data_IF_337437283021
#
_entry.id   IF_337437283021
#
_cell.length_a   1.000
_cell.length_b   1.000
_cell.length_c   1.000
_cell.angle_alpha   90.00
_cell.angle_beta   90.00
_cell.angle_gamma   90.00
#
_symmetry.space_group_name_H-M   'P 1'
#
loop_
_entity.id
_entity.type
_entity.pdbx_description
1 polymer ?
#
# COMPACT_ATOMS: atom_id res chain seq x y z
N UNK A 1 26.54 -27.36 -66.56
CA UNK A 1 26.00 -26.35 -67.67
C UNK A 1 24.44 -26.82 -67.38
N UNK A 2 23.56 -25.86 -67.19
CA UNK A 2 23.67 -24.55 -66.10
C UNK A 2 22.15 -25.02 -65.13
N UNK A 3 22.34 -24.41 -63.92
CA UNK A 3 21.51 -23.62 -62.79
C UNK A 3 20.60 -24.32 -62.69
N UNK A 4 20.54 -24.52 -60.92
CA UNK A 4 19.12 -24.49 -60.05
C UNK A 4 18.24 -22.92 -60.41
N UNK A 5 17.43 -23.13 -59.80
CA UNK A 5 16.46 -22.55 -58.82
C UNK A 5 15.25 -21.84 -59.06
N UNK A 6 13.72 -22.26 -58.41
CA UNK A 6 13.22 -21.99 -57.61
C UNK A 6 11.60 -21.14 -58.76
N UNK A 7 10.92 -21.98 -58.31
CA UNK A 7 9.77 -21.62 -58.00
C UNK A 7 9.18 -21.98 -57.12
N UNK A 8 9.30 -21.03 -55.66
CA UNK A 8 8.31 -21.49 -54.65
C UNK A 8 7.75 -20.41 -54.35
N UNK A 9 7.46 -19.08 -55.36
CA UNK A 9 6.66 -17.82 -55.06
C UNK A 9 5.28 -18.07 -55.73
N UNK A 10 4.51 -18.66 -54.77
CA UNK A 10 2.99 -18.06 -55.17
C UNK A 10 2.60 -16.91 -54.66
N UNK A 11 2.07 -16.04 -55.51
CA UNK A 11 2.21 -14.68 -54.68
C UNK A 11 0.90 -14.38 -53.43
N UNK A 12 0.04 -15.28 -53.31
CA UNK A 12 -1.20 -15.90 -52.35
C UNK A 12 -0.45 -15.82 -51.05
N UNK A 13 1.20 -17.32 -51.29
CA UNK A 13 1.78 -18.05 -49.93
C UNK A 13 2.17 -16.59 -49.51
N UNK A 14 3.19 -16.00 -50.02
CA UNK A 14 2.89 -14.35 -50.09
C UNK A 14 2.20 -13.39 -49.57
N UNK A 15 0.92 -13.09 -49.39
CA UNK A 15 0.77 -12.21 -48.82
C UNK A 15 -0.21 -12.92 -47.60
N UNK A 16 -0.23 -14.44 -47.34
CA UNK A 16 -0.73 -14.64 -46.44
C UNK A 16 0.49 -14.69 -45.22
N UNK A 17 1.67 -15.27 -45.82
CA UNK A 17 2.83 -14.99 -45.17
C UNK A 17 2.89 -13.79 -44.32
N UNK A 18 2.87 -12.68 -45.14
CA UNK A 18 3.10 -11.14 -44.92
C UNK A 18 2.03 -10.81 -43.87
N UNK A 19 0.99 -11.20 -44.26
CA UNK A 19 -0.03 -11.00 -42.82
C UNK A 19 0.12 -11.23 -41.86
N UNK A 20 0.53 -13.07 -41.64
CA UNK A 20 0.74 -13.59 -40.28
C UNK A 20 2.34 -12.98 -39.64
N UNK A 21 3.13 -12.43 -40.10
CA UNK A 21 4.31 -11.18 -39.79
C UNK A 21 3.67 -10.84 -38.80
N UNK A 22 2.76 -9.60 -40.20
CA UNK A 22 2.28 -8.12 -39.35
C UNK A 22 1.20 -8.61 -38.18
N UNK A 23 0.65 -9.75 -38.22
CA UNK A 23 -0.37 -9.78 -37.05
C UNK A 23 0.23 -10.39 -35.84
N UNK A 24 1.54 -10.84 -35.74
CA UNK A 24 2.74 -11.40 -34.95
C UNK A 24 3.29 -10.21 -34.35
N UNK A 25 3.80 -8.65 -35.30
CA UNK A 25 3.95 -7.70 -34.79
C UNK A 25 3.47 -7.21 -34.21
N UNK A 26 2.34 -6.56 -34.41
CA UNK A 26 0.63 -6.03 -33.81
C UNK A 26 1.13 -6.73 -32.47
N UNK A 27 1.31 -8.09 -32.51
CA UNK A 27 1.14 -8.57 -31.18
C UNK A 27 1.80 -8.92 -30.03
N UNK A 28 2.94 -8.16 -30.61
CA UNK A 28 4.77 -8.57 -30.02
C UNK A 28 4.50 -6.75 -29.56
N UNK A 29 3.95 -6.41 -30.45
CA UNK A 29 4.03 -4.43 -29.91
C UNK A 29 2.63 -4.24 -28.97
N UNK A 30 1.72 -4.76 -28.85
CA UNK A 30 0.71 -4.88 -27.66
C UNK A 30 1.22 -5.47 -26.33
N UNK A 31 2.28 -6.36 -26.72
CA UNK A 31 2.80 -7.20 -25.18
C UNK A 31 3.88 -6.10 -24.72
N UNK A 32 4.34 -5.45 -25.75
CA UNK A 32 5.63 -4.35 -25.08
C UNK A 32 4.71 -3.01 -24.80
N UNK A 33 4.03 -2.72 -25.59
CA UNK A 33 3.05 -1.75 -25.07
C UNK A 33 2.23 -1.33 -24.07
N UNK A 34 1.42 -3.02 -23.20
CA UNK A 34 1.19 -3.34 -22.30
C UNK A 34 2.20 -3.84 -21.31
N UNK A 35 3.47 -4.02 -21.46
CA UNK A 35 4.70 -4.15 -20.95
C UNK A 35 5.12 -3.14 -20.42
N UNK A 36 4.51 -1.78 -19.94
CA UNK A 36 4.48 -0.71 -19.12
C UNK A 36 4.82 -1.46 -17.43
N UNK A 37 5.63 -1.72 -17.30
CA UNK A 37 6.27 -2.03 -15.75
C UNK A 37 5.64 -0.95 -14.76
N UNK A 38 4.47 -1.07 -14.81
CA UNK A 38 4.57 -0.04 -12.89
C UNK A 38 5.31 -0.90 -12.27
N UNK A 39 6.59 -0.55 -11.95
CA UNK A 39 7.48 -0.83 -11.29
C UNK A 39 8.21 0.35 -11.03
N UNK A 40 8.39 1.33 -9.43
CA UNK A 40 8.77 1.73 -8.43
C UNK A 40 8.92 3.19 -8.63
N UNK A 41 7.93 4.08 -9.03
CA UNK A 41 7.87 5.30 -8.66
C UNK A 41 6.85 6.12 -8.39
N UNK A 42 5.75 5.49 -7.88
CA UNK A 42 4.86 5.86 -6.83
C UNK A 42 4.70 5.94 -5.30
N UNK A 43 5.92 4.67 -4.73
CA UNK A 43 5.58 4.58 -3.06
C UNK A 43 6.25 5.77 -2.68
N UNK A 44 7.67 6.72 -3.22
CA UNK A 44 7.60 7.62 -2.49
C UNK A 44 6.67 8.69 -2.60
N UNK A 45 6.02 9.44 -3.30
CA UNK A 45 4.65 10.52 -3.28
C UNK A 45 3.69 10.13 -2.82
N UNK A 46 3.55 8.85 -2.45
CA UNK A 46 2.56 8.35 -1.40
C UNK A 46 2.45 8.68 -0.43
N UNK A 47 3.84 7.87 0.20
CA UNK A 47 4.33 8.00 1.85
C UNK A 47 4.86 9.73 2.18
N UNK A 48 5.55 10.50 0.98
CA UNK A 48 5.32 11.85 1.16
C UNK A 48 4.14 12.48 1.76
N UNK A 49 3.21 12.41 0.91
CA UNK A 49 1.81 12.66 0.73
C UNK A 49 1.36 12.33 2.13
N UNK A 50 1.10 11.20 2.67
CA UNK A 50 0.91 10.90 3.77
C UNK A 50 1.36 10.75 5.24
N UNK A 51 2.89 11.38 5.12
CA UNK A 51 3.92 11.98 6.21
C UNK A 51 3.17 13.48 6.58
N UNK A 52 2.88 14.11 6.00
CA UNK A 52 2.08 15.65 6.03
C UNK A 52 1.19 15.28 6.97
N UNK A 53 0.42 14.32 7.08
CA UNK A 53 -1.12 13.80 8.14
C UNK A 53 -0.26 13.43 9.25
N UNK A 54 1.30 12.76 9.49
CA UNK A 54 1.66 12.44 10.19
C UNK A 54 2.46 13.61 10.84
N UNK A 55 2.86 14.44 10.53
CA UNK A 55 4.05 15.70 11.25
C UNK A 55 2.12 16.76 11.35
N UNK A 56 1.22 16.95 11.07
CA UNK A 56 0.33 17.52 11.63
C UNK A 56 -0.39 17.30 12.66
N UNK A 57 -0.62 15.66 12.42
CA UNK A 57 -1.24 15.37 13.63
C UNK A 57 -0.39 15.45 14.92
N UNK A 58 1.24 15.52 14.64
CA UNK A 58 2.62 15.35 16.05
C UNK A 58 2.50 17.15 16.56
N UNK A 59 1.84 17.82 15.91
CA UNK A 59 2.01 19.51 15.67
C UNK A 59 0.73 19.68 16.52
N UNK A 60 -0.06 19.06 16.28
CA UNK A 60 -1.94 19.15 17.21
C UNK A 60 -2.16 18.73 18.49
N UNK A 61 -1.01 17.66 18.69
CA UNK A 61 -0.81 16.87 19.97
C UNK A 61 -0.05 17.63 20.64
N UNK A 62 0.76 18.39 19.92
CA UNK A 62 2.25 19.22 20.89
C UNK A 62 1.55 20.26 21.46
N UNK A 63 0.31 20.62 20.90
CA UNK A 63 -0.60 22.29 21.72
C UNK A 63 -1.54 21.87 21.89
N UNK A 64 -1.70 20.41 22.12
CA UNK A 64 -3.13 20.04 23.26
C UNK A 64 -4.48 19.81 22.47
N UNK A 65 -4.36 19.94 20.47
CA UNK A 65 -5.24 19.55 19.98
C UNK A 65 -5.67 18.13 20.19
N UNK A 66 -5.57 17.67 20.98
CA UNK A 66 -6.14 16.24 20.65
C UNK A 66 -7.00 15.02 19.42
N UNK A 67 -8.10 15.57 19.58
CA UNK A 67 -8.93 15.02 18.64
C UNK A 67 -8.83 15.23 17.01
N UNK A 68 -8.57 16.37 16.82
CA UNK A 68 -7.62 16.22 16.03
C UNK A 68 -6.34 15.89 15.44
N UNK A 69 -5.93 15.71 16.36
CA UNK A 69 -4.61 15.52 16.10
C UNK A 69 -4.89 13.64 15.93
N UNK A 70 -5.74 13.01 16.50
CA UNK A 70 -6.31 11.71 16.55
C UNK A 70 -6.74 11.62 14.93
N UNK A 71 -7.67 12.66 14.17
CA UNK A 71 -7.88 12.27 12.85
C UNK A 71 -7.25 12.33 12.35
N UNK A 72 -6.00 13.31 12.03
CA UNK A 72 -4.54 12.88 11.25
C UNK A 72 -4.07 11.78 11.06
N UNK A 73 -3.71 11.78 12.84
CA UNK A 73 -3.18 10.03 12.47
C UNK A 73 -4.02 8.63 11.78
N UNK A 74 -5.03 8.52 11.96
CA UNK A 74 -6.08 8.06 11.33
C UNK A 74 -6.27 8.00 9.92
N UNK A 75 -6.34 9.21 8.91
CA UNK A 75 -5.84 9.53 7.98
C UNK A 75 -4.40 9.05 7.36
N UNK A 76 -3.33 9.22 8.44
CA UNK A 76 -2.02 8.37 7.60
C UNK A 76 -1.54 7.16 7.88
N UNK A 77 -2.92 6.22 9.23
CA UNK A 77 -2.88 4.97 9.30
C UNK A 77 -3.48 4.71 7.73
N UNK A 78 -4.15 5.11 7.38
CA UNK A 78 -5.45 4.59 5.81
C UNK A 78 -4.88 4.91 4.83
N UNK A 79 -3.55 6.38 4.84
CA UNK A 79 -2.78 6.37 3.73
C UNK A 79 -1.33 5.78 3.02
N UNK A 80 -0.61 5.44 4.82
CA UNK A 80 0.84 5.27 4.34
C UNK A 80 1.25 4.09 3.98
N UNK A 81 1.78 4.05 3.41
CA UNK A 81 2.76 2.67 3.29
C UNK A 81 3.88 2.52 3.92
N UNK A 82 3.68 1.82 5.31
CA UNK A 82 4.52 1.50 6.35
C UNK A 82 4.70 0.03 6.36
N UNK A 83 6.08 -0.17 6.76
CA UNK A 83 5.94 -1.73 7.62
C UNK A 83 5.19 -1.73 8.46
N UNK A 84 5.21 -3.61 9.27
CA UNK A 84 4.34 -3.64 10.20
C UNK A 84 4.48 -2.87 11.63
N UNK A 85 5.97 -2.78 11.79
CA UNK A 85 6.10 -2.49 12.89
C UNK A 85 5.73 -0.73 13.37
N UNK A 86 6.12 -0.27 12.18
CA UNK A 86 5.70 1.21 12.28
C UNK A 86 3.76 1.41 12.33
N UNK A 87 3.46 0.82 11.26
CA UNK A 87 1.73 0.43 11.58
C UNK A 87 1.58 0.17 12.62
N UNK A 88 2.03 -0.46 13.85
CA UNK A 88 1.38 -1.10 14.86
C UNK A 88 1.91 -0.19 15.70
N UNK A 89 2.97 0.30 15.95
CA UNK A 89 3.12 1.32 16.94
C UNK A 89 2.30 2.50 16.49
N UNK A 90 1.80 3.17 15.44
CA UNK A 90 0.60 4.06 14.59
C UNK A 90 -0.27 3.55 16.00
N UNK A 91 -0.87 2.26 15.46
CA UNK A 91 -2.28 1.93 15.57
C UNK A 91 -2.24 2.22 17.57
N UNK A 92 -1.07 1.67 18.32
CA UNK A 92 -0.61 2.24 19.52
C UNK A 92 -0.64 3.55 20.36
N UNK A 93 -0.12 4.59 19.56
CA UNK A 93 -0.33 6.04 19.51
C UNK A 93 -1.85 6.26 19.43
N UNK A 94 -2.36 5.80 19.01
CA UNK A 94 -3.88 6.57 18.43
C UNK A 94 -4.82 5.82 19.71
N UNK A 95 -4.56 4.22 19.93
CA UNK A 95 -5.54 3.36 20.74
C UNK A 95 -5.24 4.26 22.37
N UNK A 96 -3.94 4.90 22.67
CA UNK A 96 -3.66 5.92 23.95
C UNK A 96 -4.14 7.29 23.91
N UNK A 97 -4.55 7.97 22.71
CA UNK A 97 -4.96 9.15 22.69
C UNK A 97 -6.36 8.99 22.37
N UNK A 98 -6.46 7.86 22.39
CA UNK A 98 -8.53 7.77 23.11
C UNK A 98 -8.28 7.56 23.97
N UNK A 99 -7.52 7.07 24.52
CA UNK A 99 -7.78 6.57 26.17
C UNK A 99 -7.60 7.19 27.02
N UNK A 100 -6.75 8.69 26.65
CA UNK A 100 -6.56 9.88 27.18
C UNK A 100 -7.75 10.75 27.15
N UNK A 101 -8.29 10.76 26.47
CA UNK A 101 -9.85 11.38 25.60
C UNK A 101 -10.85 10.57 26.93
N UNK A 102 -10.69 9.65 27.46
CA UNK A 102 -11.77 8.55 27.69
C UNK A 102 -13.19 7.87 26.73
N UNK A 103 -12.60 7.65 25.45
CA UNK A 103 -12.94 7.12 24.06
C UNK A 103 -12.34 6.12 24.48
N UNK A 104 -12.92 4.52 25.43
CA UNK A 104 -12.54 3.80 26.09
C UNK A 104 -12.84 2.35 24.60
N UNK A 105 -14.10 2.90 24.16
CA UNK A 105 -14.38 1.95 22.89
C UNK A 105 -13.55 1.90 21.90
N UNK A 106 -13.23 3.23 21.59
CA UNK A 106 -12.27 3.43 20.73
C UNK A 106 -11.22 3.17 20.74
N UNK A 107 -10.66 3.45 21.79
CA UNK A 107 -9.30 2.97 22.65
C UNK A 107 -8.73 1.12 22.26
N UNK A 108 -10.08 0.63 22.65
CA UNK A 108 -10.03 -0.79 22.57
C UNK A 108 -9.88 -1.29 20.98
N UNK A 109 -10.74 -0.99 20.36
CA UNK A 109 -10.16 -1.57 18.71
C UNK A 109 -8.91 -0.67 18.00
N UNK A 110 -8.66 0.46 18.35
CA UNK A 110 -6.97 0.76 17.88
C UNK A 110 -6.37 -0.55 18.86
N UNK A 111 -6.36 -0.78 20.28
CA UNK A 111 -5.23 -1.67 20.96
C UNK A 111 -5.40 -2.83 19.89
N UNK A 112 -6.53 -3.22 19.92
CA UNK A 112 -6.57 -4.72 19.26
C UNK A 112 -6.10 -5.12 18.00
N UNK A 113 -6.51 -4.00 16.95
CA UNK A 113 -5.17 -3.78 15.95
C UNK A 113 -3.54 -3.87 15.68
N UNK A 114 -2.99 -3.45 16.73
CA UNK A 114 -1.67 -3.93 17.28
C UNK A 114 -1.60 -5.16 17.13
N UNK A 115 -2.04 -6.36 17.90
CA UNK A 115 -1.97 -7.59 17.95
C UNK A 115 -2.09 -7.99 16.67
N UNK A 116 -3.42 -7.77 15.61
CA UNK A 116 -3.90 -8.12 14.29
C UNK A 116 -2.72 -7.91 13.51
N UNK A 117 -2.27 -6.74 13.64
CA UNK A 117 -1.12 -5.98 12.37
C UNK A 117 0.59 -6.31 12.71
N UNK A 118 1.20 -6.98 14.15
CA UNK A 118 1.97 -7.35 14.52
C UNK A 118 2.13 -8.17 15.83
N UNK A 119 1.75 -9.68 15.75
CA UNK A 119 1.37 -10.85 17.08
C UNK A 119 3.18 -10.66 17.64
N UNK A 120 3.76 -10.62 17.49
CA UNK A 120 4.75 -10.84 17.79
C UNK A 120 5.75 -8.93 18.57
N UNK A 121 4.85 -8.03 18.54
CA UNK A 121 5.46 -6.84 18.82
C UNK A 121 6.25 -6.87 20.37
N UNK A 122 7.07 -6.00 20.60
CA UNK A 122 7.42 -6.00 22.07
C UNK A 122 6.54 -5.18 22.69
N UNK A 123 5.26 -4.63 22.26
CA UNK A 123 4.47 -3.70 23.24
C UNK A 123 3.23 -4.98 23.41
N UNK A 124 3.51 -6.18 23.17
CA UNK A 124 2.17 -7.07 23.24
C UNK A 124 2.02 -6.81 25.01
N UNK A 125 2.69 -6.76 25.92
CA UNK A 125 2.55 -7.03 27.45
C UNK A 125 1.68 -5.39 27.82
N UNK A 126 2.28 -4.28 26.98
CA UNK A 126 1.78 -3.13 27.28
C UNK A 126 0.20 -2.57 26.56
N UNK A 127 0.06 -3.58 25.55
CA UNK A 127 -0.75 -3.52 24.17
C UNK A 127 -2.36 -3.92 25.67
N UNK A 128 -1.83 -5.34 26.15
CA UNK A 128 -2.92 -6.63 26.95
C UNK A 128 -3.37 -5.66 28.19
N UNK A 129 -2.22 -5.31 28.60
CA UNK A 129 -2.62 -4.34 29.80
C UNK A 129 -3.23 -2.99 29.55
N UNK A 130 -3.26 -2.33 28.60
CA UNK A 130 -4.55 -1.25 28.35
C UNK A 130 -6.06 -1.96 27.92
N UNK A 131 -5.94 -3.17 27.00
CA UNK A 131 -7.17 -3.70 26.73
C UNK A 131 -7.44 -4.01 27.96
N UNK A 132 -7.14 -4.50 29.19
CA UNK A 132 -7.65 -5.04 30.29
C UNK A 132 -8.14 -4.09 30.86
N UNK A 133 -7.74 -2.48 30.83
CA UNK A 133 -8.03 -1.45 31.38
C UNK A 133 -9.22 -0.63 30.77
N UNK A 134 -9.03 -0.84 29.82
CA UNK A 134 -10.49 0.13 28.48
C UNK A 134 -11.79 -1.12 29.31
N UNK A 135 -11.76 -2.48 29.12
CA UNK A 135 -12.43 -3.58 29.44
C UNK A 135 -13.14 -3.02 30.64
N UNK A 136 -12.47 -2.77 31.87
CA UNK A 136 -12.83 -2.52 33.31
C UNK A 136 -13.05 -0.91 33.23
N UNK A 137 -13.60 -0.41 32.76
CA UNK A 137 -13.75 1.21 32.30
C UNK A 137 -14.87 1.42 31.54
N UNK A 138 -15.07 0.36 30.79
CA UNK A 138 -16.84 0.49 29.93
C UNK A 138 -17.55 0.28 30.49
#
# INVERSE_FOLDING_TARGET
MSEKKGKIFDAKTLFFSSAVIILFTILAVLILCSGEGKLAGNNSTANRESDIYRNLANKLKSVGITEEAIEQYENYFNTAMVDKRTRSNLAYTVGKLYMEEGHYEKALSWFYRVDIIDPDTSLKSEVSSKIVHCLETL
#
